data_IF_219993047397
#
_entry.id   IF_219993047397
#
_cell.length_a   1.000
_cell.length_b   1.000
_cell.length_c   1.000
_cell.angle_alpha   90.00
_cell.angle_beta   90.00
_cell.angle_gamma   90.00
#
_symmetry.space_group_name_H-M   'P 1'
#
loop_
_entity.id
_entity.type
_entity.pdbx_description
1 polymer ?
#
# COMPACT_ATOMS: atom_id res chain seq x y z
N UNK A 1 -1.17 11.58 13.11
CA UNK A 1 -0.01 10.83 12.36
C UNK A 1 -0.12 9.44 12.08
N UNK A 2 -1.75 9.38 11.37
CA UNK A 2 -1.83 7.73 10.97
C UNK A 2 -2.02 7.22 9.53
N UNK A 3 -1.83 8.06 8.31
CA UNK A 3 -2.08 8.06 7.25
C UNK A 3 -1.74 7.18 6.43
N UNK A 4 -0.94 6.09 6.78
CA UNK A 4 -0.65 4.91 6.39
C UNK A 4 -1.82 3.74 6.86
N UNK A 5 -2.40 4.50 7.79
CA UNK A 5 -3.15 3.21 8.12
C UNK A 5 -4.75 3.58 7.03
N UNK A 6 -4.97 5.18 7.11
CA UNK A 6 -6.20 5.65 6.17
C UNK A 6 -5.73 7.33 6.38
N UNK A 7 -6.48 7.52 5.19
CA UNK A 7 -6.35 9.52 5.03
C UNK A 7 -8.09 9.97 4.89
N UNK A 8 -7.80 11.13 5.52
CA UNK A 8 -9.15 11.77 5.17
C UNK A 8 -9.09 11.92 3.57
N UNK A 9 -10.82 11.72 3.73
CA UNK A 9 -11.57 12.21 1.82
C UNK A 9 -10.80 13.62 2.08
N UNK A 10 -10.64 13.80 0.85
CA UNK A 10 -10.20 15.39 0.22
C UNK A 10 -11.59 16.07 0.17
N UNK A 11 -11.56 17.23 0.23
CA UNK A 11 -12.87 17.89 -0.03
C UNK A 11 -12.97 17.91 -1.75
N UNK A 12 -12.00 18.44 -2.60
CA UNK A 12 -12.22 18.39 -4.25
C UNK A 12 -12.74 16.85 -4.53
N UNK A 13 -12.30 15.78 -3.78
CA UNK A 13 -12.75 14.18 -4.15
C UNK A 13 -14.28 14.34 -3.89
N UNK A 14 -14.53 14.75 -2.49
CA UNK A 14 -15.79 14.70 -2.21
C UNK A 14 -16.76 15.40 -3.21
N UNK A 15 -16.46 16.50 -3.60
CA UNK A 15 -17.29 17.23 -4.25
C UNK A 15 -17.14 16.62 -5.68
N UNK A 16 -16.45 16.36 -6.25
CA UNK A 16 -16.37 15.53 -7.35
C UNK A 16 -17.44 14.46 -7.14
N UNK A 17 -17.42 13.42 -6.14
CA UNK A 17 -18.35 12.37 -5.99
C UNK A 17 -20.07 13.13 -5.66
N UNK A 18 -19.73 13.97 -5.14
CA UNK A 18 -21.33 14.15 -5.00
C UNK A 18 -21.71 15.78 -5.94
N UNK A 19 -21.79 15.70 -7.39
CA UNK A 19 -21.60 17.10 -8.05
C UNK A 19 -23.11 17.64 -7.40
N UNK A 20 -23.59 18.89 -7.93
CA UNK A 20 -24.95 19.33 -8.33
C UNK A 20 -25.93 18.55 -8.69
N UNK A 21 -25.39 17.75 -9.85
CA UNK A 21 -26.14 16.47 -10.06
C UNK A 21 -25.84 15.19 -9.57
N UNK A 22 -25.80 15.25 -8.29
CA UNK A 22 -24.78 13.80 -7.45
C UNK A 22 -25.58 12.61 -8.70
N UNK A 23 -24.05 11.49 -8.29
CA UNK A 23 -24.29 10.05 -8.85
C UNK A 23 -25.31 9.09 -8.02
N UNK A 24 -25.83 9.61 -6.56
CA UNK A 24 -26.51 9.01 -5.83
C UNK A 24 -28.23 9.19 -6.24
N UNK A 25 -28.22 10.46 -6.80
CA UNK A 25 -29.47 10.94 -6.59
C UNK A 25 -30.34 11.16 -8.02
N UNK A 26 -29.23 11.94 -8.50
CA UNK A 26 -29.43 12.37 -10.20
C UNK A 26 -28.99 11.58 -11.38
N UNK A 27 -27.70 11.06 -11.39
CA UNK A 27 -27.24 10.38 -12.33
C UNK A 27 -26.85 8.90 -11.34
N UNK A 28 -27.84 8.64 -10.86
CA UNK A 28 -27.89 7.09 -10.50
C UNK A 28 -28.07 5.69 -10.94
N UNK A 29 -27.79 6.10 -12.82
CA UNK A 29 -27.86 5.30 -13.57
C UNK A 29 -26.94 4.05 -13.51
N UNK A 30 -27.46 2.59 -14.01
CA UNK A 30 -26.50 1.89 -13.78
C UNK A 30 -25.80 2.20 -15.38
N UNK A 31 -24.38 1.78 -14.76
CA UNK A 31 -23.33 1.96 -16.56
C UNK A 31 -23.55 1.18 -17.24
N UNK A 32 -23.76 -0.20 -17.11
CA UNK A 32 -24.56 -1.35 -18.18
C UNK A 32 -25.95 -1.08 -18.91
N UNK A 33 -26.39 0.09 -18.54
CA UNK A 33 -27.78 0.48 -19.18
C UNK A 33 -27.42 1.17 -20.25
N UNK A 34 -28.35 1.00 -21.38
CA UNK A 34 -28.61 1.90 -22.71
C UNK A 34 -29.20 3.04 -23.00
N UNK A 35 -30.04 3.37 -21.56
CA UNK A 35 -30.35 4.69 -21.61
C UNK A 35 -29.71 5.98 -20.96
N UNK A 36 -29.82 7.17 -20.97
CA UNK A 36 -29.58 8.06 -20.96
C UNK A 36 -28.41 8.46 -19.26
N UNK A 37 -29.42 7.73 -18.43
CA UNK A 37 -29.00 7.84 -17.03
C UNK A 37 -27.97 6.89 -17.12
N UNK A 38 -27.70 5.43 -17.59
CA UNK A 38 -26.95 4.76 -17.64
C UNK A 38 -25.37 4.81 -18.40
N UNK A 39 -25.93 6.12 -19.63
CA UNK A 39 -24.58 6.41 -20.56
C UNK A 39 -23.91 7.32 -19.70
N UNK A 40 -24.62 8.37 -19.17
CA UNK A 40 -24.25 9.06 -18.21
C UNK A 40 -23.55 8.62 -16.64
N UNK A 41 -23.76 7.47 -16.01
CA UNK A 41 -22.58 7.04 -15.00
C UNK A 41 -21.64 6.16 -16.03
N UNK A 42 -21.54 5.39 -17.33
CA UNK A 42 -20.83 4.72 -18.04
C UNK A 42 -19.66 5.81 -18.20
N UNK A 43 -19.76 7.26 -18.67
CA UNK A 43 -18.80 7.97 -19.09
C UNK A 43 -18.37 8.35 -17.65
N UNK A 44 -18.76 8.76 -16.66
CA UNK A 44 -18.32 9.04 -15.16
C UNK A 44 -17.07 8.18 -14.95
N UNK A 45 -17.35 6.52 -15.32
CA UNK A 45 -16.85 5.67 -14.92
C UNK A 45 -15.51 5.36 -15.60
N UNK A 46 -15.54 5.68 -17.14
CA UNK A 46 -14.95 5.80 -18.42
C UNK A 46 -14.09 7.24 -17.72
N UNK A 47 -14.18 8.27 -17.85
CA UNK A 47 -13.35 9.57 -17.58
C UNK A 47 -12.50 9.46 -16.11
N UNK A 48 -12.52 8.84 -14.82
CA UNK A 48 -12.47 8.18 -13.78
C UNK A 48 -11.02 7.39 -13.93
N UNK A 49 -11.88 6.07 -15.19
CA UNK A 49 -10.67 4.87 -15.62
C UNK A 49 -9.28 6.00 -16.37
N UNK A 50 -9.54 6.99 -17.25
CA UNK A 50 -8.74 7.27 -18.12
C UNK A 50 -7.33 7.84 -16.93
N UNK A 51 -7.94 8.62 -15.91
CA UNK A 51 -7.30 9.29 -14.97
C UNK A 51 -6.37 8.48 -14.47
N UNK A 52 -6.57 7.29 -13.67
CA UNK A 52 -6.32 6.19 -13.59
C UNK A 52 -5.15 5.82 -14.30
N UNK A 53 -5.45 5.30 -15.76
CA UNK A 53 -4.78 4.76 -16.63
C UNK A 53 -3.33 6.43 -16.51
N UNK A 54 -3.41 7.56 -16.99
CA UNK A 54 -2.38 8.39 -16.74
C UNK A 54 -2.03 8.60 -15.56
N UNK A 55 -2.17 8.18 -14.94
CA UNK A 55 -1.39 8.67 -13.40
C UNK A 55 -0.16 7.51 -13.04
N UNK A 56 -0.60 6.03 -14.26
CA UNK A 56 0.16 4.96 -13.80
C UNK A 56 1.12 4.79 -15.46
N UNK A 57 0.96 5.99 -16.48
CA UNK A 57 1.04 6.02 -17.52
C UNK A 57 0.99 4.72 -18.00
N UNK A 58 0.03 3.99 -18.26
CA UNK A 58 -1.07 2.96 -18.87
C UNK A 58 -1.23 3.10 -20.32
N UNK A 59 -0.81 2.57 -21.28
CA UNK A 59 -1.14 2.40 -22.63
C UNK A 59 -2.67 2.29 -23.23
N UNK A 60 -3.43 2.13 -22.31
CA UNK A 60 -4.92 1.44 -22.91
C UNK A 60 -5.91 1.14 -21.48
N UNK A 61 -6.44 2.95 -21.30
CA UNK A 61 -6.77 2.79 -20.00
C UNK A 61 -8.27 1.52 -19.86
N UNK A 62 -8.96 1.60 -21.09
CA UNK A 62 -9.72 0.25 -21.19
C UNK A 62 -9.50 -1.16 -20.66
N UNK A 63 -8.43 -1.11 -21.08
CA UNK A 63 -7.78 -2.88 -21.18
C UNK A 63 -7.16 -3.37 -20.10
N UNK A 64 -6.53 -1.92 -20.26
CA UNK A 64 -5.39 -1.73 -18.66
C UNK A 64 -5.72 -1.76 -17.14
N UNK A 65 -7.28 -1.04 -16.86
CA UNK A 65 -7.14 -0.68 -16.12
C UNK A 65 -8.80 -1.24 -14.93
N UNK A 66 -8.86 -2.37 -14.41
CA UNK A 66 -9.86 -3.14 -13.70
C UNK A 66 -10.31 -2.09 -12.10
N UNK A 67 -11.58 -1.63 -11.68
CA UNK A 67 -11.90 -1.68 -10.77
C UNK A 67 -12.30 -2.41 -9.78
N UNK A 68 -11.69 -2.45 -8.50
CA UNK A 68 -12.07 -3.34 -7.80
C UNK A 68 -12.39 -2.96 -6.01
N UNK A 69 -13.34 -3.24 -5.32
CA UNK A 69 -13.42 -2.63 -3.95
C UNK A 69 -12.07 -2.44 -2.89
N UNK A 70 -11.00 -3.07 -2.94
CA UNK A 70 -9.79 -2.46 -2.38
C UNK A 70 -8.55 -3.23 -2.73
N UNK A 71 -7.40 -2.65 -2.03
CA UNK A 71 -5.99 -3.37 -2.60
C UNK A 71 -6.25 -4.82 -2.23
N UNK A 72 -6.48 -4.78 -1.11
CA UNK A 72 -6.67 -6.61 -0.81
C UNK A 72 -7.59 -7.42 -2.07
N UNK A 73 -8.71 -7.01 -2.34
CA UNK A 73 -9.14 -8.00 -3.82
C UNK A 73 -8.35 -7.67 -4.88
N UNK A 74 -7.74 -6.73 -4.93
CA UNK A 74 -6.70 -6.28 -5.99
C UNK A 74 -5.66 -7.72 -6.25
N UNK A 75 -4.81 -7.91 -5.06
CA UNK A 75 -3.71 -8.70 -4.95
C UNK A 75 -4.56 -10.31 -4.85
N UNK A 76 -5.20 -10.67 -4.06
CA UNK A 76 -5.92 -11.75 -4.51
C UNK A 76 -6.88 -12.01 -5.69
N UNK A 77 -6.99 -11.06 -6.64
CA UNK A 77 -6.53 -11.19 -8.43
C UNK A 77 -5.93 -11.31 -9.18
N UNK A 78 -4.74 -10.94 -8.79
CA UNK A 78 -3.66 -11.34 -9.27
C UNK A 78 -3.22 -12.87 -9.06
N UNK A 79 -2.62 -12.84 -7.66
CA UNK A 79 -2.29 -13.64 -7.21
C UNK A 79 -3.13 -15.44 -7.52
N UNK A 80 -4.56 -15.31 -7.27
CA UNK A 80 -5.29 -17.01 -7.32
C UNK A 80 -5.73 -16.64 -8.78
N UNK A 81 -5.50 -15.74 -9.46
CA UNK A 81 -6.01 -15.31 -11.24
C UNK A 81 -4.47 -16.29 -11.93
N UNK A 82 -3.67 -15.61 -11.57
CA UNK A 82 -2.18 -16.30 -12.48
C UNK A 82 -2.00 -17.70 -11.47
N UNK A 83 -1.92 -17.95 -10.47
CA UNK A 83 -2.23 -19.23 -10.11
C UNK A 83 -3.12 -20.21 -10.89
N UNK A 84 -4.66 -20.16 -11.00
CA UNK A 84 -5.10 -20.90 -11.72
C UNK A 84 -4.90 -20.32 -13.26
N UNK A 85 -4.77 -19.49 -14.22
CA UNK A 85 -4.38 -19.27 -15.71
C UNK A 85 -3.31 -20.31 -16.10
N UNK A 86 -2.06 -19.82 -15.34
CA UNK A 86 -0.74 -20.24 -15.42
C UNK A 86 -0.45 -21.87 -14.75
N UNK A 87 -1.20 -22.51 -13.88
CA UNK A 87 -0.98 -23.36 -13.24
C UNK A 87 -0.72 -25.11 -14.00
N UNK A 88 -0.60 -24.96 -15.20
CA UNK A 88 0.15 -26.08 -16.51
C UNK A 88 1.30 -25.64 -16.69
N UNK A 89 1.89 -24.54 -16.73
CA UNK A 89 3.10 -23.33 -17.32
C UNK A 89 3.96 -24.07 -15.85
N UNK A 90 3.65 -23.51 -14.74
CA UNK A 90 4.42 -24.32 -13.60
C UNK A 90 3.66 -23.33 -12.39
N UNK A 91 4.08 -23.90 -10.90
CA UNK A 91 3.49 -23.50 -10.15
C UNK A 91 4.65 -22.83 -8.91
N UNK A 92 5.43 -22.40 -9.25
CA UNK A 92 6.23 -21.09 -8.26
C UNK A 92 6.15 -20.24 -8.21
N UNK A 93 5.70 -19.43 -7.62
CA UNK A 93 5.66 -17.92 -7.14
C UNK A 93 6.47 -17.83 -5.81
N UNK A 94 7.03 -16.19 -6.38
CA UNK A 94 7.95 -15.19 -5.94
C UNK A 94 7.63 -14.15 -5.14
N UNK A 95 7.91 -14.23 -3.92
CA UNK A 95 7.06 -13.26 -2.80
C UNK A 95 8.10 -12.82 -1.89
N UNK A 96 7.79 -11.50 -1.24
CA UNK A 96 8.77 -11.36 -0.15
C UNK A 96 8.77 -11.39 1.42
N UNK A 97 9.08 -11.84 2.44
CA UNK A 97 8.93 -11.88 3.48
C UNK A 97 8.21 -11.09 4.40
N UNK A 98 8.10 -9.48 3.92
CA UNK A 98 7.91 -8.32 4.54
C UNK A 98 6.29 -7.86 3.67
N UNK A 99 6.26 -8.97 2.69
CA UNK A 99 4.44 -8.12 1.92
C UNK A 99 3.31 -7.71 3.04
N UNK A 100 2.05 -7.16 2.94
CA UNK A 100 1.02 -6.96 3.39
C UNK A 100 0.40 -8.77 3.71
N UNK A 101 -0.58 -8.64 4.24
CA UNK A 101 -1.24 -9.67 4.63
C UNK A 101 -1.99 -10.32 3.39
N UNK A 102 -2.35 -9.57 2.65
CA UNK A 102 -3.49 -9.99 1.65
C UNK A 102 -2.39 -10.40 0.64
N UNK A 103 -1.10 -10.45 0.37
CA UNK A 103 -0.23 -11.13 -0.46
C UNK A 103 0.23 -12.67 0.45
N UNK A 104 0.53 -12.04 1.62
CA UNK A 104 1.21 -13.17 2.47
C UNK A 104 -0.13 -14.15 2.59
N UNK A 105 -1.32 -13.82 3.17
CA UNK A 105 -2.20 -15.18 3.13
C UNK A 105 -2.57 -15.65 2.14
N UNK A 106 -2.93 -15.11 0.80
CA UNK A 106 -3.34 -15.54 -0.23
C UNK A 106 -2.11 -16.56 -0.97
N UNK A 107 -0.94 -16.29 -0.87
CA UNK A 107 0.57 -17.52 -0.95
C UNK A 107 -0.17 -18.23 0.06
N UNK A 108 0.08 -18.09 1.19
CA UNK A 108 0.11 -19.61 1.84
C UNK A 108 -1.86 -19.98 1.59
N UNK A 109 -2.56 -19.58 1.28
CA UNK A 109 -4.12 -20.08 0.66
C UNK A 109 -3.76 -20.93 -0.81
N UNK A 110 -2.65 -20.81 -1.63
CA UNK A 110 -2.02 -21.30 -2.54
C UNK A 110 -1.13 -22.61 -2.18
N UNK A 111 -0.28 -22.56 -1.19
CA UNK A 111 0.18 -23.70 -0.82
C UNK A 111 -0.55 -24.49 -0.92
N UNK A 112 -1.37 -24.29 0.14
CA UNK A 112 -2.27 -25.44 0.55
C UNK A 112 -3.46 -26.32 -0.99
N UNK A 113 -2.80 -25.45 -1.62
CA UNK A 113 -3.66 -25.62 -3.24
C UNK A 113 -2.50 -26.35 -3.95
N UNK A 114 -1.23 -26.66 -3.58
CA UNK A 114 -0.23 -27.36 -4.35
C UNK A 114 0.82 -26.24 -4.98
N UNK A 115 0.71 -25.18 -4.78
CA UNK A 115 1.68 -24.06 -5.28
C UNK A 115 2.94 -24.41 -4.23
N UNK A 116 4.13 -23.63 -4.89
CA UNK A 116 5.47 -23.56 -4.10
C UNK A 116 5.71 -21.95 -4.01
N UNK A 117 5.70 -21.65 -2.85
CA UNK A 117 6.15 -20.25 -2.83
C UNK A 117 7.52 -19.80 -2.07
N UNK A 118 8.60 -19.29 -2.77
CA UNK A 118 9.49 -18.53 -2.54
C UNK A 118 9.38 -16.98 -1.46
N UNK A 119 9.52 -17.15 -0.44
CA UNK A 119 9.41 -15.99 0.77
C UNK A 119 10.75 -15.52 0.18
N UNK A 120 11.29 -14.20 -0.20
CA UNK A 120 12.63 -14.00 -0.19
C UNK A 120 12.90 -13.07 1.33
N UNK A 121 13.87 -13.49 1.73
CA UNK A 121 14.50 -12.77 2.81
C UNK A 121 14.74 -11.41 2.69
N UNK A 122 14.68 -10.35 3.77
CA UNK A 122 15.06 -8.78 3.35
C UNK A 122 16.28 -9.08 4.19
N UNK A 123 17.00 -7.71 4.13
CA UNK A 123 17.63 -7.51 4.80
C UNK A 123 17.56 -6.20 6.10
N UNK A 124 18.23 -6.22 6.66
CA UNK A 124 18.21 -5.64 8.35
C UNK A 124 17.47 -3.78 7.87
N UNK A 125 17.05 -3.39 6.73
CA UNK A 125 16.64 -2.10 6.37
C UNK A 125 14.55 -2.89 5.57
N UNK A 126 14.82 -4.22 5.21
CA UNK A 126 13.31 -4.46 4.67
C UNK A 126 13.45 -4.56 3.41
N UNK A 127 14.71 -4.67 2.61
CA UNK A 127 14.60 -4.40 1.34
C UNK A 127 15.16 -5.61 0.99
N UNK A 128 14.69 -6.31 -0.23
CA UNK A 128 15.72 -7.17 -1.22
C UNK A 128 15.95 -6.80 -2.54
N UNK A 129 16.95 -7.24 -2.93
CA UNK A 129 17.78 -7.06 -4.24
C UNK A 129 17.37 -7.96 -5.68
N UNK A 130 17.07 -6.73 -6.39
CA UNK A 130 17.12 -7.71 -7.63
C UNK A 130 17.51 -9.05 -8.36
N UNK A 131 18.98 -9.09 -7.46
CA UNK A 131 19.61 -10.43 -7.52
C UNK A 131 19.04 -11.56 -6.88
N UNK A 132 18.19 -11.07 -5.75
CA UNK A 132 17.69 -12.14 -4.83
C UNK A 132 16.59 -12.76 -5.93
N UNK A 133 15.62 -11.70 -6.44
CA UNK A 133 15.00 -12.20 -7.35
C UNK A 133 15.34 -13.34 -8.61
N UNK A 134 16.39 -12.80 -9.24
CA UNK A 134 16.98 -13.19 -10.03
C UNK A 134 17.40 -14.87 -9.87
N UNK A 135 18.03 -14.85 -8.74
CA UNK A 135 18.41 -16.08 -8.44
C UNK A 135 17.36 -17.18 -8.07
N UNK A 136 16.38 -16.40 -7.92
CA UNK A 136 15.24 -17.34 -6.97
C UNK A 136 14.38 -17.68 -8.39
N UNK A 137 14.11 -17.00 -9.37
CA UNK A 137 13.31 -17.33 -10.69
C UNK A 137 14.06 -18.93 -10.95
N UNK A 138 12.87 -19.66 -11.18
CA UNK A 138 13.21 -21.31 -12.02
C UNK A 138 12.47 -21.33 -13.02
N UNK A 139 12.46 -22.43 -13.59
CA UNK A 139 11.75 -22.48 -15.01
C UNK A 139 10.38 -22.46 -14.74
N UNK A 140 9.55 -23.19 -14.15
CA UNK A 140 8.43 -23.37 -13.20
C UNK A 140 7.95 -21.84 -12.34
N UNK A 141 8.66 -20.83 -12.37
CA UNK A 141 7.92 -19.43 -11.80
C UNK A 141 6.80 -19.01 -12.84
N UNK A 142 6.25 -18.75 -12.29
CA UNK A 142 5.07 -18.16 -12.72
C UNK A 142 4.85 -16.62 -12.97
N UNK A 143 4.93 -16.38 -11.36
CA UNK A 143 4.60 -14.83 -11.20
C UNK A 143 5.72 -14.35 -9.78
N UNK A 144 6.47 -13.12 -9.74
CA UNK A 144 6.99 -12.56 -8.95
C UNK A 144 6.28 -11.46 -8.24
N UNK A 145 5.94 -11.38 -7.12
CA UNK A 145 5.35 -10.46 -6.40
C UNK A 145 5.90 -10.06 -5.30
N UNK A 146 6.11 -8.14 -5.25
CA UNK A 146 7.14 -7.71 -4.63
C UNK A 146 5.97 -6.21 -4.34
N UNK A 147 6.31 -6.07 -3.07
CA UNK A 147 5.53 -4.72 -2.65
C UNK A 147 6.12 -3.88 -3.13
N UNK A 148 5.58 -1.98 -3.56
CA UNK A 148 6.22 -1.21 -4.14
C UNK A 148 7.35 -0.52 -2.73
N UNK A 149 7.03 -0.54 -1.60
CA UNK A 149 6.93 0.39 -0.63
C UNK A 149 6.01 -0.23 0.81
N UNK A 150 7.05 -0.21 1.69
CA UNK A 150 6.85 -1.05 2.79
C UNK A 150 5.31 -0.37 3.84
N UNK A 151 4.53 -0.79 3.92
CA UNK A 151 3.08 0.24 4.62
C UNK A 151 4.03 0.31 6.13
N UNK A 152 4.55 -0.71 6.93
CA UNK A 152 4.93 -0.48 8.41
C UNK A 152 6.39 0.12 8.29
N UNK A 153 7.70 -0.16 7.95
CA UNK A 153 8.75 0.46 7.63
C UNK A 153 9.12 1.46 7.30
N UNK A 154 8.25 1.51 5.73
CA UNK A 154 8.28 2.73 4.47
C UNK A 154 9.15 2.17 3.53
N UNK A 155 10.44 1.70 3.82
CA UNK A 155 10.97 1.11 2.60
C UNK A 155 10.36 0.92 1.62
N UNK A 156 11.39 1.12 -0.01
CA UNK A 156 11.01 1.04 -0.96
C UNK A 156 11.96 0.13 -1.70
N UNK A 157 11.10 -0.74 -2.54
CA UNK A 157 11.90 -2.12 -3.13
C UNK A 157 12.36 -1.72 -4.29
N UNK A 158 13.56 -2.02 -4.46
CA UNK A 158 13.86 -1.79 -6.98
C UNK A 158 12.99 -2.03 -7.39
N UNK A 159 11.81 -1.44 -7.76
CA UNK A 159 10.55 -2.25 -8.52
C UNK A 159 11.03 -2.38 -10.39
N UNK A 160 11.81 -1.02 -10.93
CA UNK A 160 12.46 -1.04 -11.95
C UNK A 160 13.52 -2.37 -12.46
N UNK A 161 14.28 -2.28 -11.90
CA UNK A 161 15.56 -3.32 -11.65
C UNK A 161 14.17 -4.83 -11.47
N UNK A 162 13.95 -5.20 -10.27
CA UNK A 162 12.93 -6.26 -10.54
C UNK A 162 11.97 -6.56 -11.64
N UNK A 163 11.04 -5.52 -12.38
CA UNK A 163 10.71 -5.44 -13.37
C UNK A 163 11.68 -5.66 -14.71
N UNK A 164 12.51 -5.32 -14.52
CA UNK A 164 13.74 -5.68 -15.45
C UNK A 164 14.00 -7.07 -15.74
N UNK A 165 14.59 -7.55 -14.73
CA UNK A 165 14.64 -9.26 -14.58
C UNK A 165 13.72 -10.31 -15.21
N UNK A 166 12.22 -9.70 -14.12
CA UNK A 166 11.20 -10.77 -14.73
C UNK A 166 10.84 -10.24 -16.10
N UNK A 167 11.24 -9.61 -16.68
CA UNK A 167 11.09 -9.35 -18.32
C UNK A 167 11.66 -10.11 -19.20
N UNK A 168 13.82 -9.86 -18.99
CA UNK A 168 14.18 -10.72 -19.33
C UNK A 168 13.98 -11.93 -19.09
N UNK A 169 13.24 -12.49 -17.89
CA UNK A 169 13.14 -14.20 -17.48
C UNK A 169 11.64 -14.58 -18.10
N UNK A 170 10.96 -13.87 -19.02
CA UNK A 170 9.78 -13.97 -19.22
C UNK A 170 8.68 -14.51 -18.22
N UNK A 171 8.97 -14.01 -16.80
CA UNK A 171 7.72 -14.29 -15.65
C UNK A 171 7.47 -13.10 -15.60
N UNK A 172 5.89 -13.13 -15.24
CA UNK A 172 5.08 -12.19 -14.69
C UNK A 172 5.32 -11.24 -13.61
N UNK A 173 5.46 -10.18 -13.66
CA UNK A 173 5.34 -9.78 -12.03
C UNK A 173 4.21 -8.56 -11.56
N UNK A 174 4.25 -8.63 -10.53
CA UNK A 174 2.96 -7.56 -9.92
C UNK A 174 3.61 -7.24 -9.00
N UNK A 175 3.05 -5.68 -8.24
CA UNK A 175 3.69 -5.40 -7.34
C UNK A 175 2.39 -4.46 -6.48
N UNK A 176 2.13 -4.94 -5.23
CA UNK A 176 1.37 -3.84 -4.35
C UNK A 176 1.89 -2.65 -4.52
N UNK A 177 1.24 -1.84 -4.85
CA UNK A 177 1.63 -0.33 -4.94
C UNK A 177 0.35 0.44 -4.21
N UNK A 178 -0.11 -0.01 -2.85
CA UNK A 178 -1.33 0.35 -1.97
C UNK A 178 -0.43 1.83 -1.37
N UNK A 179 0.34 1.56 -0.92
CA UNK A 179 1.34 3.01 0.00
C UNK A 179 2.61 3.68 -0.77
N UNK A 180 2.48 3.65 -2.29
CA UNK A 180 3.54 4.51 -3.13
C UNK A 180 2.45 5.10 -4.67
N UNK A 181 1.71 4.51 -4.51
CA UNK A 181 0.62 5.10 -5.47
C UNK A 181 0.20 6.67 -5.06
N UNK A 182 0.36 7.50 -5.45
CA UNK A 182 0.28 9.43 -5.11
C UNK A 182 0.97 9.64 -4.17
N UNK A 183 2.23 9.38 -3.63
CA UNK A 183 3.32 9.20 -2.86
C UNK A 183 4.67 9.51 -3.69
N UNK A 184 5.13 8.37 -4.61
CA UNK A 184 6.05 7.98 -5.82
C UNK A 184 5.57 8.11 -7.01
N UNK A 185 6.77 8.47 -7.91
CA UNK A 185 5.97 8.43 -9.45
C UNK A 185 6.49 6.87 -9.69
N UNK A 186 5.62 6.54 -10.37
CA UNK A 186 5.12 5.12 -11.21
C UNK A 186 4.71 5.54 -12.39
N UNK A 187 5.76 4.63 -13.24
CA UNK A 187 5.55 4.28 -14.86
C UNK A 187 5.27 2.93 -15.15
N UNK A 188 4.74 2.19 -15.21
CA UNK A 188 3.71 0.94 -15.07
C UNK A 188 4.81 0.59 -16.52
N UNK A 189 5.27 1.11 -17.66
CA UNK A 189 6.12 0.82 -18.78
C UNK A 189 7.36 0.80 -18.45
N UNK A 190 7.59 1.69 -17.90
CA UNK A 190 9.40 2.32 -17.94
C UNK A 190 9.84 1.03 -16.35
N UNK A 191 8.99 0.95 -15.80
CA UNK A 191 9.18 -0.45 -14.29
C UNK A 191 9.47 -1.47 -14.96
N UNK A 192 8.54 -1.36 -16.13
CA UNK A 192 8.06 -3.19 -16.39
C UNK A 192 7.42 -4.23 -15.45
N UNK A 193 6.15 -3.20 -15.14
CA UNK A 193 5.41 -3.80 -14.19
C UNK A 193 4.30 -4.12 -15.37
N UNK A 194 3.52 -5.50 -14.95
CA UNK A 194 2.88 -6.75 -15.54
C UNK A 194 1.04 -6.14 -14.90
N UNK A 195 1.38 -6.25 -13.61
CA UNK A 195 0.06 -6.00 -12.57
C UNK A 195 0.67 -4.97 -11.47
N UNK A 196 -0.43 -4.11 -10.77
CA UNK A 196 -0.54 -3.29 -9.95
C UNK A 196 -1.78 -2.84 -9.21
N UNK A 197 -1.31 -3.15 -7.52
CA UNK A 197 -2.39 -2.66 -7.18
C UNK A 197 -2.32 -1.68 -6.31
N UNK A 198 -3.76 -1.10 -6.12
CA UNK A 198 -3.82 0.28 -5.23
C UNK A 198 -5.01 0.22 -4.83
N UNK A 199 -4.88 1.11 -3.79
CA UNK A 199 -6.62 1.63 -3.26
C UNK A 199 -6.77 2.65 -2.59
N UNK A 200 -7.80 3.37 -3.03
CA UNK A 200 -7.94 5.43 -3.26
C UNK A 200 -7.88 5.94 -1.60
N UNK A 201 -8.26 4.77 -0.54
CA UNK A 201 -8.04 5.48 0.70
C UNK A 201 -6.85 6.03 1.46
N UNK A 202 -5.89 5.67 0.36
CA UNK A 202 -4.47 5.43 0.94
C UNK A 202 -3.85 6.68 0.05
N UNK A 203 -4.37 7.82 -0.63
CA UNK A 203 -4.18 9.20 -1.16
C UNK A 203 -5.03 10.00 -1.37
N UNK A 204 -5.98 10.05 -0.43
CA UNK A 204 -7.20 10.74 -0.11
C UNK A 204 -8.16 10.50 -0.48
N UNK A 205 -8.48 9.17 -1.34
CA UNK A 205 -10.10 9.41 -1.98
C UNK A 205 -10.52 8.16 -0.98
N UNK A 206 -11.76 8.05 -1.56
CA UNK A 206 -12.85 6.98 -0.97
C UNK A 206 -12.80 5.40 -0.62
N UNK A 207 -13.08 5.16 0.65
CA UNK A 207 -12.73 3.74 1.50
C UNK A 207 -13.70 2.81 0.15
N UNK A 208 -13.40 1.24 0.21
CA UNK A 208 -14.23 0.71 -0.52
C UNK A 208 -14.45 1.03 -2.20
N UNK A 209 -13.29 1.07 -2.54
CA UNK A 209 -12.90 1.43 -3.99
C UNK A 209 -11.51 1.39 -3.86
N UNK A 210 -10.70 0.18 -4.61
CA UNK A 210 -9.57 0.81 -5.48
C UNK A 210 -9.45 0.33 -6.98
N UNK A 211 -8.19 -0.09 -7.91
CA UNK A 211 -8.07 -0.59 -8.55
C UNK A 211 -6.63 -1.84 -9.38
N UNK A 212 -6.59 -2.03 -9.87
CA UNK A 212 -5.98 -3.13 -11.02
C UNK A 212 -5.38 -2.84 -12.06
N UNK A 213 -3.82 -2.14 -11.90
CA UNK A 213 -3.77 -2.34 -13.23
C UNK A 213 -2.96 -3.94 -13.85
N UNK A 214 -3.72 -4.24 -15.16
CA UNK A 214 -2.82 -5.33 -15.93
C UNK A 214 -2.45 -5.11 -17.42
N UNK A 215 -1.39 -5.34 -17.45
CA UNK A 215 -0.79 -5.01 -18.64
C UNK A 215 -1.77 -5.52 -19.76
N UNK A 216 -1.95 -4.94 -21.16
CA UNK A 216 -2.95 -5.98 -22.28
C UNK A 216 -1.72 -6.79 -22.42
N UNK A 217 -2.85 -8.19 -22.56
CA UNK A 217 -2.40 -9.27 -23.14
C UNK A 217 -2.44 -9.99 -22.29
N UNK A 218 -2.17 -9.74 -20.57
CA UNK A 218 -2.72 -10.87 -19.54
C UNK A 218 -4.30 -10.64 -19.35
N UNK A 219 -4.12 -12.07 -19.13
CA UNK A 219 -5.76 -12.62 -19.09
C UNK A 219 -5.34 -12.82 -17.40
N UNK A 220 -6.70 -12.54 -16.63
CA UNK A 220 -6.96 -13.27 -15.36
C UNK A 220 -8.36 -13.30 -15.17
N UNK A 221 -8.64 -14.68 -14.55
CA UNK A 221 -10.00 -15.44 -14.77
C UNK A 221 -10.75 -14.12 -13.83
N UNK A 222 -12.19 -14.28 -13.75
CA UNK A 222 -12.35 -13.11 -12.87
C UNK A 222 -12.68 -13.58 -11.15
N UNK A 223 -12.42 -13.07 -10.00
CA UNK A 223 -12.62 -13.37 -8.92
C UNK A 223 -13.49 -13.52 -8.38
N UNK A 224 -14.67 -12.65 -8.63
CA UNK A 224 -16.25 -12.77 -8.60
C UNK A 224 -16.63 -12.76 -10.11
N UNK A 225 -17.28 -13.62 -9.58
CA UNK A 225 -18.09 -14.57 -10.77
C UNK A 225 -19.38 -13.98 -10.67
N UNK A 226 -19.48 -13.60 -11.75
CA UNK A 226 -21.17 -12.68 -11.79
C UNK A 226 -21.44 -12.58 -13.85
N UNK A 227 -22.01 -11.22 -13.57
CA UNK A 227 -22.36 -10.34 -14.76
C UNK A 227 -20.94 -9.81 -15.24
N UNK A 228 -21.27 -9.19 -16.65
CA UNK A 228 -19.88 -9.14 -17.33
C UNK A 228 -19.47 -7.37 -17.06
N UNK A 229 -19.65 -7.36 -16.03
CA UNK A 229 -18.82 -5.59 -15.63
C UNK A 229 -17.60 -5.74 -15.79
N UNK A 230 -16.85 -4.50 -15.93
CA UNK A 230 -15.21 -4.87 -15.59
C UNK A 230 -14.32 -5.64 -17.17
N UNK A 231 -15.70 -5.90 -18.43
CA UNK A 231 -15.16 -6.99 -19.02
C UNK A 231 -15.27 -8.40 -18.73
N UNK A 232 -15.93 -8.62 -17.64
CA UNK A 232 -16.01 -10.54 -17.39
C UNK A 232 -14.92 -10.40 -16.52
N UNK A 233 -14.06 -9.17 -16.41
CA UNK A 233 -12.82 -9.58 -15.26
C UNK A 233 -13.13 -9.77 -13.99
N UNK A 234 -13.96 -8.42 -13.32
CA UNK A 234 -14.34 -8.28 -12.29
C UNK A 234 -16.48 -7.68 -12.02
N UNK A 235 -16.70 -8.93 -11.99
CA UNK A 235 -18.84 -8.90 -11.84
C UNK A 235 -19.26 -7.65 -10.66
N UNK A 236 -20.32 -7.34 -10.68
CA UNK A 236 -20.99 -6.53 -9.84
C UNK A 236 -20.71 -4.83 -9.88
N UNK A 237 -22.51 -4.57 -10.23
CA UNK A 237 -22.66 -2.88 -10.40
C UNK A 237 -21.60 -2.04 -10.05
N UNK A 238 -20.78 -1.70 -10.97
CA UNK A 238 -19.74 -0.78 -10.22
C UNK A 238 -20.17 0.99 -9.62
N UNK A 239 -19.52 0.80 -8.37
CA UNK A 239 -19.12 1.90 -7.18
C UNK A 239 -19.15 3.28 -8.31
N UNK A 240 -20.16 3.74 -8.58
CA UNK A 240 -19.73 5.24 -9.57
C UNK A 240 -19.01 5.97 -9.14
N UNK A 241 -20.03 6.79 -7.82
CA UNK A 241 -19.40 7.68 -6.66
C UNK A 241 -17.82 7.24 -6.23
N UNK A 242 -17.84 6.32 -6.08
CA UNK A 242 -16.67 5.50 -5.16
C UNK A 242 -15.44 5.77 -6.25
N UNK A 243 -15.65 5.03 -7.42
CA UNK A 243 -14.69 5.20 -8.81
C UNK A 243 -14.41 6.86 -9.20
N UNK A 244 -15.67 7.83 -9.10
CA UNK A 244 -15.04 9.15 -9.63
C UNK A 244 -14.39 8.95 -8.62
N UNK A 245 -14.74 9.55 -7.13
CA UNK A 245 -13.62 9.92 -6.42
C UNK A 245 -12.00 9.32 -6.50
N UNK A 246 -12.14 7.75 -7.07
CA UNK A 246 -10.75 7.27 -6.88
C UNK A 246 -9.94 8.14 -7.63
N UNK A 247 -10.84 7.98 -9.41
CA UNK A 247 -10.27 8.86 -10.17
C UNK A 247 -10.11 10.19 -9.92
N UNK A 248 -10.65 11.21 -9.12
CA UNK A 248 -10.30 12.61 -8.90
C UNK A 248 -9.03 12.70 -8.06
N UNK A 249 -8.93 11.37 -7.03
CA UNK A 249 -8.10 11.63 -5.78
C UNK A 249 -7.23 11.42 -6.68
N UNK A 250 -6.76 10.25 -7.05
CA UNK A 250 -5.34 9.59 -7.82
C UNK A 250 -4.80 10.83 -8.85
N UNK A 251 -5.77 11.58 -9.88
CA UNK A 251 -5.45 12.70 -10.43
C UNK A 251 -4.44 13.92 -9.29
N UNK A 252 -5.48 14.42 -8.37
CA UNK A 252 -4.71 15.07 -7.42
C UNK A 252 -3.43 14.77 -7.23
N UNK A 253 -3.27 13.56 -6.53
CA UNK A 253 -2.02 12.89 -5.21
C UNK A 253 -0.65 13.19 -6.63
N UNK A 254 -1.07 13.26 -7.79
CA UNK A 254 -0.21 12.40 -8.63
C UNK A 254 0.34 13.96 -9.19
N UNK A 255 -0.65 14.81 -9.25
CA UNK A 255 -0.15 16.25 -10.40
C UNK A 255 0.92 16.89 -9.16
N UNK A 256 0.74 16.41 -7.72
CA UNK A 256 1.30 17.33 -6.84
C UNK A 256 2.77 16.67 -5.93
N UNK A 257 2.97 15.54 -6.52
CA UNK A 257 4.12 14.19 -6.11
C UNK A 257 5.67 14.59 -5.99
N UNK A 258 6.07 16.00 -6.19
CA UNK A 258 7.11 16.36 -6.28
C UNK A 258 7.24 17.45 -5.10
N UNK A 259 6.06 18.32 -5.26
CA UNK A 259 6.08 19.05 -3.64
C UNK A 259 5.44 18.27 -2.64
N UNK A 260 4.95 17.49 -2.60
CA UNK A 260 4.17 16.97 -1.60
C UNK A 260 5.29 15.58 -0.74
N UNK A 261 5.78 15.53 -1.71
CA UNK A 261 6.93 14.53 -1.36
C UNK A 261 8.14 15.06 -0.92
N UNK A 262 8.94 16.60 -1.16
CA UNK A 262 9.30 17.12 -0.97
C UNK A 262 9.48 17.69 0.60
N UNK A 263 8.07 18.27 0.57
CA UNK A 263 7.75 18.73 2.31
C UNK A 263 7.90 17.75 3.21
N UNK A 264 6.97 16.76 2.38
CA UNK A 264 6.77 15.59 3.54
C UNK A 264 8.49 14.35 3.95
N UNK A 265 9.09 14.70 2.88
CA UNK A 265 10.50 14.19 3.61
C UNK A 265 11.32 15.20 4.33
N UNK A 266 11.07 16.29 4.14
CA UNK A 266 11.87 17.14 5.05
C UNK A 266 11.01 17.36 6.41
N UNK A 267 9.98 17.01 6.67
CA UNK A 267 9.28 17.03 7.88
C UNK A 267 9.45 15.28 8.47
N UNK A 268 9.47 14.21 7.93
CA UNK A 268 9.70 13.17 8.25
C UNK A 268 11.71 13.39 8.89
N UNK A 269 12.23 13.66 8.17
CA UNK A 269 13.87 13.63 8.01
C UNK A 269 14.12 14.52 9.39
N UNK A 270 12.95 15.57 9.51
CA UNK A 270 13.17 17.08 11.29
C UNK A 270 12.59 15.53 11.69
N UNK A 271 11.79 14.98 12.07
CA UNK A 271 10.69 13.55 13.20
C UNK A 271 11.93 12.84 13.56
N UNK A 272 12.57 12.13 12.49
CA UNK A 272 13.72 11.38 12.20
C UNK A 272 14.69 11.30 13.88
N UNK A 273 15.75 13.21 13.07
CA UNK A 273 16.25 13.88 13.98
C UNK A 273 16.25 13.69 15.12
N UNK A 274 14.86 14.33 15.52
CA UNK A 274 14.20 14.92 16.52
C UNK A 274 14.41 13.68 17.43
N UNK A 275 13.53 12.86 17.10
CA UNK A 275 13.61 11.62 17.96
C UNK A 275 14.73 10.80 18.02
N UNK A 276 15.93 11.06 17.19
CA UNK A 276 17.11 9.87 17.50
C UNK A 276 17.68 11.13 18.68
N UNK A 277 17.83 12.35 18.48
CA UNK A 277 18.62 12.93 19.43
C UNK A 277 17.82 13.31 20.91
N UNK A 278 16.70 13.00 21.25
CA UNK A 278 15.74 13.11 22.40
C UNK A 278 15.27 11.49 22.73
N UNK A 279 15.54 11.20 22.50
CA UNK A 279 15.05 9.50 23.26
C UNK A 279 16.47 8.75 23.13
N UNK A 280 17.00 8.08 23.83
CA UNK A 280 18.27 7.42 23.76
C UNK A 280 17.57 6.12 23.72
N UNK A 281 18.26 5.02 23.49
CA UNK A 281 17.83 3.33 23.11
C UNK A 281 16.95 3.63 22.03
N UNK A 282 16.97 3.85 21.06
CA UNK A 282 15.87 3.90 19.57
C UNK A 282 16.23 3.18 18.85
N UNK A 283 15.66 2.53 17.83
CA UNK A 283 15.91 2.15 16.48
C UNK A 283 15.21 2.84 15.31
N UNK A 284 15.56 3.27 14.57
CA UNK A 284 14.56 3.47 13.38
C UNK A 284 14.55 2.42 12.10
N UNK A 285 13.45 2.02 12.43
CA UNK A 285 13.25 0.60 11.27
C UNK A 285 12.63 1.16 9.96
N UNK A 286 13.41 0.10 8.97
CA UNK A 286 13.37 0.47 7.12
C UNK A 286 14.93 1.17 6.73
N UNK A 287 14.90 1.49 5.76
CA UNK A 287 15.90 2.12 5.60
C UNK A 287 16.07 3.67 5.31
N UNK A 288 16.95 4.65 5.49
CA UNK A 288 17.21 6.35 5.83
C UNK A 288 16.34 6.54 5.12
N UNK A 289 16.54 6.59 3.23
CA UNK A 289 16.90 7.18 1.99
C UNK A 289 15.55 7.13 1.25
N UNK A 290 15.72 5.79 0.88
CA UNK A 290 15.22 4.68 0.20
C UNK A 290 13.94 4.14 0.87
N UNK A 291 12.79 4.94 1.12
CA UNK A 291 11.41 5.18 2.13
C UNK A 291 10.65 6.14 1.54
N UNK A 292 9.19 5.79 1.60
CA UNK A 292 8.04 6.18 1.34
C UNK A 292 8.59 8.00 2.46
N UNK A 293 7.41 9.10 1.39
CA UNK A 293 8.19 10.71 1.96
C UNK A 293 7.24 10.56 3.10
N UNK A 294 6.46 10.05 4.00
CA UNK A 294 5.76 10.46 5.00
C UNK A 294 6.05 9.07 6.15
N UNK A 295 6.50 8.47 5.60
CA UNK A 295 6.67 7.25 7.05
C UNK A 295 8.29 7.57 8.12
N UNK A 296 7.77 7.11 9.37
CA UNK A 296 8.65 7.41 10.46
C UNK A 296 8.39 5.68 10.94
N UNK A 297 9.07 5.37 11.52
CA UNK A 297 9.26 4.01 12.08
C UNK A 297 10.28 4.02 13.12
N UNK A 298 9.68 3.45 14.92
CA UNK A 298 10.97 3.68 15.25
C UNK A 298 10.50 2.49 16.52
N UNK A 299 11.56 1.17 16.63
CA UNK A 299 11.22 0.55 17.99
C UNK A 299 12.31 1.47 19.24
N UNK A 300 11.49 1.29 20.20
CA UNK A 300 11.76 2.01 21.35
C UNK A 300 12.17 0.66 22.68
N UNK A 301 13.46 0.51 23.10
CA UNK A 301 13.68 -0.07 24.35
C UNK A 301 12.91 0.06 25.15
N UNK A 302 12.87 -1.12 25.97
CA UNK A 302 11.90 -1.28 27.54
C UNK A 302 10.76 -0.65 27.62
N UNK A 303 9.66 -0.86 27.15
CA UNK A 303 8.45 -0.15 26.69
C UNK A 303 7.58 -0.91 25.80
N UNK A 304 6.14 -1.49 26.13
CA UNK A 304 5.44 -1.77 25.45
C UNK A 304 4.75 -1.13 24.20
N UNK A 305 4.33 -0.99 22.82
CA UNK A 305 4.31 0.04 21.74
C UNK A 305 2.51 0.33 22.15
N UNK A 306 1.80 -0.32 22.67
CA UNK A 306 0.67 -0.33 23.01
C UNK A 306 0.35 0.84 24.15
N UNK A 307 1.40 0.81 25.14
CA UNK A 307 0.95 1.82 25.92
C UNK A 307 1.81 2.94 25.35
N UNK A 308 2.80 3.43 24.58
CA UNK A 308 2.84 4.50 23.66
C UNK A 308 1.99 5.08 22.76
N UNK A 309 1.01 3.99 22.12
CA UNK A 309 -0.03 4.42 21.21
C UNK A 309 -1.42 5.15 22.32
N UNK A 310 -1.50 4.77 23.13
CA UNK A 310 -2.58 4.97 23.94
C UNK A 310 -2.32 6.13 25.35
N UNK A 311 -0.62 6.39 25.28
CA UNK A 311 -0.21 8.09 25.51
C UNK A 311 -0.33 8.95 24.82
N UNK A 312 -0.20 8.49 23.40
CA UNK A 312 -0.45 9.50 22.35
C UNK A 312 -1.97 9.92 21.61
N UNK A 313 -2.20 9.31 21.91
CA UNK A 313 -3.89 8.76 21.74
C UNK A 313 -4.62 10.33 22.96
N UNK A 314 -4.04 9.78 23.89
CA UNK A 314 -4.36 10.69 25.24
C UNK A 314 -3.83 12.57 24.91
N UNK A 315 -3.44 12.56 24.10
CA UNK A 315 -2.56 13.87 23.53
C UNK A 315 -2.67 14.24 22.21
N UNK A 316 -3.94 13.22 21.76
CA UNK A 316 -4.30 14.18 20.57
C UNK A 316 -3.21 13.52 19.20
N UNK A 317 -2.58 12.73 19.53
CA UNK A 317 -1.69 12.29 18.51
C UNK A 317 -1.91 10.55 18.00
N UNK A 318 -2.63 10.51 17.12
CA UNK A 318 -3.36 9.49 16.47
C UNK A 318 -1.57 8.37 15.73
N UNK A 319 -1.34 7.49 16.66
CA UNK A 319 -0.19 6.83 15.77
C UNK A 319 -0.54 5.41 15.87
N UNK A 320 0.33 4.13 15.15
CA UNK A 320 -0.42 3.22 14.97
C UNK A 320 1.30 2.27 15.41
N UNK A 321 1.07 0.99 15.91
CA UNK A 321 2.16 -0.22 16.15
C UNK A 321 2.78 -0.60 14.59
N UNK A 322 3.87 -1.40 14.07
CA UNK A 322 4.15 -1.78 13.22
C UNK A 322 2.74 -3.42 12.25
N UNK A 323 2.08 -3.42 13.63
CA UNK A 323 0.76 -4.55 12.92
C UNK A 323 -0.30 -3.67 13.45
N UNK A 324 -0.68 -2.55 13.30
CA UNK A 324 -2.35 -2.74 12.96
C UNK A 324 -3.02 -3.29 12.57
N UNK A 325 -2.77 -3.83 11.61
CA UNK A 325 -4.30 -4.67 10.91
C UNK A 325 -4.09 -5.63 12.11
N UNK A 326 -3.46 -6.46 12.72
CA UNK A 326 -3.76 -7.41 13.77
C UNK A 326 -3.97 -6.66 15.20
N UNK A 327 -4.59 -5.86 15.54
CA UNK A 327 -5.26 -5.07 16.77
C UNK A 327 -5.92 -6.14 17.59
N UNK A 328 -5.46 -7.03 18.24
CA UNK A 328 -5.95 -8.35 19.08
C UNK A 328 -5.31 -9.36 19.16
N UNK A 329 -3.62 -9.39 18.20
CA UNK A 329 -2.83 -10.57 18.10
C UNK A 329 -1.59 -9.72 19.33
N UNK A 330 -0.92 -10.56 20.13
CA UNK A 330 -0.30 -10.18 21.24
C UNK A 330 1.25 -10.17 20.26
N UNK A 331 1.11 -10.78 18.84
CA UNK A 331 2.46 -11.67 18.22
C UNK A 331 2.73 -9.97 17.96
N UNK A 332 4.49 -9.82 17.74
CA UNK A 332 5.06 -8.74 17.22
C UNK A 332 4.75 -8.53 15.35
N UNK A 333 4.81 -7.48 14.85
CA UNK A 333 4.85 -7.29 13.35
C UNK A 333 6.07 -8.39 12.75
N UNK A 334 5.28 -9.15 11.84
CA UNK A 334 5.83 -10.16 11.02
C UNK A 334 7.36 -9.26 10.15
N UNK A 335 7.25 -8.13 10.14
CA UNK A 335 7.97 -7.13 9.09
C UNK A 335 9.05 -6.74 9.99
N UNK A 336 8.94 -6.51 11.22
CA UNK A 336 10.12 -6.03 11.99
C UNK A 336 10.76 -7.09 12.88
N UNK A 337 10.01 -8.34 12.66
CA UNK A 337 10.51 -9.77 12.92
C UNK A 337 11.56 -10.22 11.53
N UNK A 338 11.13 -9.90 10.27
CA UNK A 338 12.12 -9.96 9.16
C UNK A 338 13.20 -9.26 9.25
N UNK A 339 13.22 -8.17 9.56
CA UNK A 339 14.48 -6.71 9.41
C UNK A 339 15.24 -7.78 10.93
N UNK A 340 15.37 -8.36 11.19
CA UNK A 340 15.92 -9.22 12.68
C UNK A 340 16.07 -8.43 14.12
N UNK A 341 14.63 -7.71 14.07
CA UNK A 341 14.48 -7.54 15.53
C UNK A 341 14.02 -8.46 16.35
N UNK A 342 14.60 -8.64 17.09
CA UNK A 342 13.96 -9.83 18.60
C UNK A 342 12.30 -9.21 19.00
N UNK A 343 12.17 -10.03 19.39
CA UNK A 343 10.61 -10.33 19.72
C UNK A 343 10.32 -8.84 20.66
N UNK A 344 11.39 -9.06 21.72
CA UNK A 344 10.94 -7.61 22.90
C UNK A 344 11.29 -6.32 22.53
N UNK A 345 12.48 -6.43 21.46
CA UNK A 345 11.93 -4.97 20.68
C UNK A 345 10.44 -4.78 19.75
N UNK A 346 10.91 -5.83 18.90
CA UNK A 346 9.74 -5.47 18.18
C UNK A 346 8.45 -4.94 18.43
N UNK A 347 8.01 -5.71 20.00
CA UNK A 347 6.78 -4.99 20.75
C UNK A 347 6.76 -3.81 21.13
N UNK A 348 7.67 -2.73 20.93
CA UNK A 348 7.80 -1.71 21.54
C UNK A 348 8.23 -0.59 20.07
N UNK A 349 7.70 -1.06 19.03
CA UNK A 349 7.56 -0.26 17.72
C UNK A 349 6.19 0.88 17.87
N UNK A 350 6.50 2.30 17.17
CA UNK A 350 5.62 2.71 16.99
C UNK A 350 5.86 3.27 15.53
N UNK A 351 4.51 3.48 14.95
CA UNK A 351 4.51 4.21 13.46
C UNK A 351 4.16 5.58 13.47
N UNK A 352 4.48 6.59 12.81
CA UNK A 352 4.32 7.66 13.06
C UNK A 352 4.04 8.10 11.18
N UNK A 353 2.80 8.61 10.65
CA UNK A 353 2.94 8.41 9.15
C UNK A 353 2.54 9.61 8.77
N UNK A 354 2.80 10.62 8.46
CA UNK A 354 3.02 12.13 7.83
C UNK A 354 2.01 12.08 6.48
N UNK A 355 1.01 13.04 6.53
CA UNK A 355 -0.30 13.68 5.36
C UNK A 355 0.03 14.47 5.12
N UNK A 356 -0.92 14.90 3.69
CA UNK A 356 -0.63 16.09 2.92
C UNK A 356 -0.83 17.54 4.01
N UNK A 357 -1.89 17.23 5.32
CA UNK A 357 -2.28 18.64 6.49
C UNK A 357 -1.09 18.69 7.44
N UNK A 358 -0.17 17.56 7.70
CA UNK A 358 0.68 17.49 8.91
C UNK A 358 1.94 18.66 8.31
N UNK A 359 1.76 20.07 9.53
CA UNK A 359 2.19 21.07 9.29
C UNK A 359 3.86 20.71 10.16
N UNK A 360 4.92 21.47 10.19
CA UNK A 360 5.84 21.98 11.10
C UNK A 360 5.80 21.84 12.79
N UNK A 361 4.41 22.36 13.05
CA UNK A 361 4.14 22.60 14.12
C UNK A 361 3.38 21.27 15.18
N UNK A 362 2.70 20.55 13.97
CA UNK A 362 2.66 19.21 14.55
C UNK A 362 3.49 18.00 14.66
N UNK A 363 5.40 18.48 14.08
CA UNK A 363 6.46 17.30 13.88
C UNK A 363 6.51 18.43 15.57
N UNK A 364 7.16 19.71 15.27
CA UNK A 364 7.62 19.87 16.58
C UNK A 364 6.81 19.35 18.14
N UNK A 365 5.22 19.47 17.78
CA UNK A 365 4.61 18.71 18.99
C UNK A 365 4.68 17.73 19.44
N UNK A 366 4.97 16.63 18.09
CA UNK A 366 4.78 15.59 18.56
C UNK A 366 6.78 14.93 19.17
N UNK A 367 7.70 15.85 18.75
CA UNK A 367 8.96 15.87 19.58
C UNK A 367 8.65 16.53 21.09
N UNK A 368 8.21 16.83 21.54
CA UNK A 368 8.06 17.65 22.70
C UNK A 368 7.66 16.71 24.04
N UNK A 369 6.38 15.87 23.03
CA UNK A 369 4.82 15.20 23.73
C UNK A 369 6.13 13.61 24.12
N UNK A 370 6.25 12.84 23.19
CA UNK A 370 6.77 11.60 22.93
C UNK A 370 7.79 11.62 23.85
N UNK A 371 8.99 11.92 23.74
CA UNK A 371 10.30 11.78 24.76
C UNK A 371 9.73 11.74 26.43
N UNK A 372 9.14 12.59 26.35
CA UNK A 372 7.88 12.48 28.21
C UNK A 372 7.44 11.28 28.22
N UNK A 373 6.79 11.37 27.04
CA UNK A 373 5.38 9.55 27.23
C UNK A 373 7.08 8.51 27.53
N UNK A 374 7.62 8.55 26.65
CA UNK A 374 8.55 7.35 26.72
C UNK A 374 9.31 7.33 28.30
N UNK A 375 10.13 8.89 28.81
CA UNK A 375 10.66 8.80 30.49
C UNK A 375 9.30 8.44 30.97
N UNK A 376 8.41 8.46 31.13
CA UNK A 376 7.23 8.27 32.03
C UNK A 376 7.04 6.46 31.80
N UNK A 377 7.17 5.83 30.56
CA UNK A 377 6.80 4.56 30.53
C UNK A 377 8.04 3.75 30.82
N UNK A 378 9.53 4.50 30.49
CA UNK A 378 10.45 3.87 31.28
C UNK A 378 11.04 3.85 32.71
N UNK A 379 10.47 4.67 33.40
CA UNK A 379 10.09 4.97 34.98
C UNK A 379 9.26 3.98 35.52
N UNK A 380 8.59 3.33 34.84
CA UNK A 380 7.67 2.12 35.05
C UNK A 380 7.66 1.31 34.90
N UNK A 381 8.88 0.98 33.93
CA UNK A 381 9.42 -0.58 33.24
C UNK A 381 10.12 -1.48 34.49
N UNK A 382 9.83 -2.53 34.76
CA UNK A 382 10.85 -3.33 35.20
C UNK A 382 12.18 -3.41 34.59
N UNK A 383 12.17 -3.29 33.37
CA UNK A 383 13.30 -3.89 32.19
C UNK A 383 14.32 -2.42 32.14
N UNK A 384 13.65 -1.40 32.64
CA UNK A 384 14.76 -0.44 32.32
C UNK A 384 15.49 -0.15 33.55
N UNK A 385 16.99 -0.10 33.84
CA UNK A 385 17.42 0.11 34.73
C UNK A 385 18.50 1.39 34.51
N UNK A 386 17.70 2.59 34.24
CA UNK A 386 18.13 4.07 33.97
C UNK A 386 19.30 4.35 33.53
#
# INVERSE_FOLDING_TARGET
>A
MDNAATTALNKEVLDAMMPAKSYLTVIYGNPSSLHTFGQEAHKAVADAREKVARALNAADAEKEIIFTGCGTESDNMVLRGIAERLSKKGKHIITTAVEHHAVLYTCRYLEKQGFEVTYLPVDEFGRVTAEQVREAIRPDTILVSVMFGNNEIGTLMPIAEIGAICRERGVLFHTDAVQAVGHVHIDVQAMNIDMLSLSAHKFHGPKGVGALYVRKGILLPSLLIGGAQERNRRAGTENVAGIVGLGKAIELACSSIDETSARMTRLRDKLIAGIEARIPEVRLNGHRTERLPGNVNFSIKYIEGESILLMLDLNGIAASSGSACTSGSLDPSHVLLAIGLPHEIAHGSVRLTLGDDTTEEDVDYVLDVLPRIVARLREMSPLYHG
#
